data_IF_218968780468
#
_entry.id   IF_218968780468
#
_cell.length_a   1.000
_cell.length_b   1.000
_cell.length_c   1.000
_cell.angle_alpha   90.00
_cell.angle_beta   90.00
_cell.angle_gamma   90.00
#
_symmetry.space_group_name_H-M   'P 1'
#
loop_
_entity.id
_entity.type
_entity.pdbx_description
1 polymer ?
#
# COMPACT_ATOMS: atom_id res chain seq x y z
N UNK A 1 4.43 -7.96 -6.43
CA UNK A 1 5.31 -8.61 -7.56
C UNK A 1 6.17 -8.06 -8.18
N UNK A 2 7.79 -8.09 -8.41
CA UNK A 2 8.64 -7.67 -8.71
C UNK A 2 9.58 -8.26 -9.32
N UNK A 3 10.43 -8.27 -10.59
CA UNK A 3 11.48 -8.72 -11.52
C UNK A 3 12.30 -7.78 -11.81
N UNK A 4 13.59 -7.53 -11.78
CA UNK A 4 14.69 -7.00 -12.08
C UNK A 4 15.57 -8.05 -13.06
N UNK A 5 16.18 -6.91 -14.20
CA UNK A 5 17.36 -7.52 -15.15
C UNK A 5 17.88 -6.84 -15.24
N UNK A 6 19.62 -7.06 -14.98
CA UNK A 6 20.50 -6.09 -15.49
C UNK A 6 21.76 -6.89 -16.79
N UNK A 7 21.35 -5.71 -17.51
CA UNK A 7 22.27 -6.45 -18.69
C UNK A 7 23.49 -5.00 -18.39
N UNK A 8 24.73 -5.57 -18.05
CA UNK A 8 25.93 -5.13 -18.15
C UNK A 8 25.54 -3.47 -17.05
N UNK A 9 25.82 -2.27 -17.93
CA UNK A 9 25.52 -1.00 -17.42
C UNK A 9 24.03 -0.61 -17.16
N UNK A 10 23.59 -1.55 -17.89
CA UNK A 10 22.09 -0.73 -17.47
C UNK A 10 21.15 -2.00 -16.94
N UNK A 11 20.03 -1.48 -15.58
CA UNK A 11 19.31 -2.53 -15.18
C UNK A 11 17.64 -1.98 -15.39
N UNK A 12 16.88 -2.98 -16.00
CA UNK A 12 15.68 -2.50 -16.55
C UNK A 12 14.63 -3.47 -15.12
N UNK A 13 13.70 -2.78 -14.45
CA UNK A 13 13.16 -3.75 -13.54
C UNK A 13 11.28 -3.13 -13.53
N UNK A 14 10.92 -4.13 -13.07
CA UNK A 14 9.22 -4.02 -13.57
C UNK A 14 8.60 -4.44 -11.57
N UNK A 15 7.50 -3.76 -11.26
CA UNK A 15 6.96 -4.12 -10.46
C UNK A 15 5.35 -3.96 -10.61
N UNK A 16 4.25 -5.34 -10.19
CA UNK A 16 3.15 -4.97 -10.61
C UNK A 16 2.40 -5.06 -8.57
N UNK A 17 2.01 -4.31 -8.45
CA UNK A 17 1.15 -4.02 -7.53
C UNK A 17 -0.42 -4.85 -7.56
N UNK A 18 -1.06 -5.18 -6.73
CA UNK A 18 -1.93 -5.70 -6.49
C UNK A 18 -2.65 -6.53 -8.07
N UNK A 19 -1.59 -7.02 -7.78
CA UNK A 19 -2.18 -8.42 -9.45
C UNK A 19 -3.38 -8.65 -9.39
N UNK A 20 -4.20 -8.66 -8.55
CA UNK A 20 -5.10 -9.73 -9.04
C UNK A 20 -6.32 -8.74 -8.06
N UNK A 21 -6.17 -7.40 -8.40
CA UNK A 21 -7.12 -6.59 -8.43
C UNK A 21 -8.38 -6.49 -7.24
N UNK A 22 -7.93 -7.16 -6.25
CA UNK A 22 -8.76 -7.14 -5.20
C UNK A 22 -8.37 -5.86 -4.38
N UNK A 23 -10.38 -5.33 -3.99
CA UNK A 23 -10.75 -4.27 -2.87
C UNK A 23 -10.43 -4.64 -1.70
N UNK A 24 -9.80 -3.86 -1.27
CA UNK A 24 -9.38 -4.65 0.15
C UNK A 24 -9.11 -2.98 1.14
N UNK A 25 -9.49 -2.44 2.20
CA UNK A 25 -8.90 -1.32 3.20
C UNK A 25 -8.21 -1.54 4.26
N UNK A 26 -7.02 -0.92 4.62
CA UNK A 26 -6.27 -0.85 5.73
C UNK A 26 -7.01 -0.10 6.50
N UNK A 27 -6.97 -1.05 7.81
CA UNK A 27 -7.30 -0.02 8.75
C UNK A 27 -6.21 0.25 9.51
N UNK A 28 -5.91 2.18 9.47
CA UNK A 28 -5.01 2.72 10.35
C UNK A 28 -4.77 2.68 11.79
N UNK A 29 -6.25 2.71 12.20
CA UNK A 29 -6.38 3.53 13.41
C UNK A 29 -7.65 2.80 14.12
N UNK A 30 -7.86 1.90 15.13
CA UNK A 30 -8.88 1.77 15.50
C UNK A 30 -8.97 2.35 17.17
N UNK A 31 -9.30 3.58 17.32
CA UNK A 31 -9.10 4.47 18.74
C UNK A 31 -10.34 4.14 19.21
N UNK A 32 -10.54 3.49 20.22
CA UNK A 32 -11.83 4.24 21.22
C UNK A 32 -11.47 5.25 22.27
N UNK A 33 -12.57 5.92 21.67
CA UNK A 33 -12.32 7.36 22.73
C UNK A 33 -13.34 7.37 23.83
N UNK A 34 -13.34 7.67 24.98
CA UNK A 34 -14.60 7.54 26.00
C UNK A 34 -14.71 8.94 26.34
N UNK A 35 -15.43 10.00 26.42
CA UNK A 35 -15.63 11.20 27.48
C UNK A 35 -16.03 10.62 28.61
N UNK A 36 -15.69 11.52 29.35
CA UNK A 36 -16.03 11.34 30.99
C UNK A 36 -18.19 11.19 31.09
N UNK A 37 -18.46 11.63 30.29
CA UNK A 37 -19.90 11.42 30.66
C UNK A 37 -20.59 10.80 29.41
N UNK A 38 -19.94 9.33 28.60
CA UNK A 38 -20.64 8.88 27.72
C UNK A 38 -20.59 7.31 28.47
N UNK A 39 -21.81 6.96 28.05
CA UNK A 39 -22.14 5.42 28.45
C UNK A 39 -21.55 4.52 27.90
N UNK A 40 -21.30 4.86 26.65
CA UNK A 40 -20.61 3.52 25.62
C UNK A 40 -19.33 4.90 24.43
N UNK A 41 -18.99 3.73 24.96
CA UNK A 41 -17.55 4.18 24.13
C UNK A 41 -17.60 4.56 22.41
N UNK A 42 -17.06 5.36 22.14
CA UNK A 42 -17.20 5.46 20.61
C UNK A 42 -15.82 5.15 19.78
N UNK A 43 -16.21 3.83 18.86
CA UNK A 43 -15.15 3.78 18.00
C UNK A 43 -14.75 4.28 16.57
N UNK A 44 -13.68 5.44 16.65
CA UNK A 44 -13.49 5.81 15.14
C UNK A 44 -12.58 5.08 14.44
N UNK A 45 -13.08 4.20 12.87
CA UNK A 45 -12.29 3.69 12.23
C UNK A 45 -11.89 4.21 10.89
N UNK A 46 -10.13 4.51 11.31
CA UNK A 46 -9.86 5.64 9.42
C UNK A 46 -9.46 4.57 9.12
N UNK A 47 -9.83 3.89 7.59
CA UNK A 47 -9.43 3.39 6.35
C UNK A 47 -8.43 3.97 5.46
N UNK A 48 -7.64 3.56 5.38
CA UNK A 48 -6.76 3.58 4.21
C UNK A 48 -7.26 2.90 2.49
N UNK A 49 -7.83 3.16 1.67
CA UNK A 49 -8.07 2.40 0.85
C UNK A 49 -6.89 1.76 0.38
N UNK A 50 -6.72 0.39 0.01
CA UNK A 50 -6.11 -0.29 -0.60
C UNK A 50 -5.45 0.68 -1.85
N UNK A 51 -3.94 0.31 -2.30
CA UNK A 51 -3.52 0.18 -4.04
C UNK A 51 -4.44 -0.03 -5.02
N UNK A 52 -4.64 0.54 -5.83
CA UNK A 52 -5.53 -0.36 -7.36
C UNK A 52 -4.71 -1.15 -7.94
N UNK A 53 -4.81 -1.61 -8.82
CA UNK A 53 -3.61 -3.03 -9.69
C UNK A 53 -2.53 -1.27 -10.71
N UNK A 54 -1.68 -1.57 -9.93
CA UNK A 54 -0.80 -0.55 -11.28
C UNK A 54 0.40 -1.43 -11.47
N UNK A 55 0.91 -1.10 -12.59
CA UNK A 55 2.24 -1.61 -13.40
C UNK A 55 3.73 -0.56 -13.16
N UNK A 56 4.29 -0.21 -12.60
CA UNK A 56 5.54 0.59 -12.73
C UNK A 56 7.18 -0.03 -13.15
N UNK A 57 7.35 0.71 -13.82
CA UNK A 57 8.88 0.39 -15.03
C UNK A 57 9.68 1.00 -14.16
N UNK A 58 11.21 0.95 -14.29
CA UNK A 58 12.28 1.20 -13.61
C UNK A 58 13.35 1.04 -14.76
N UNK A 59 14.25 2.01 -15.23
CA UNK A 59 15.81 1.83 -15.81
C UNK A 59 16.24 2.62 -14.83
N UNK A 60 17.45 1.80 -14.57
CA UNK A 60 18.70 2.51 -14.18
C UNK A 60 19.86 2.39 -14.86
N UNK A 61 20.76 3.37 -14.81
CA UNK A 61 22.04 3.25 -15.65
C UNK A 61 23.33 3.09 -14.30
N UNK A 62 24.45 2.55 -14.21
CA UNK A 62 25.38 2.57 -13.22
C UNK A 62 26.38 2.81 -14.16
N UNK A 63 27.43 3.91 -14.30
CA UNK A 63 28.38 4.63 -14.57
C UNK A 63 29.66 3.59 -14.04
#
# INVERSE_FOLDING_TARGET
MNANYKFDTITIGFAIENLFDVAWNETQFATESRLQNEAQSVEEIHFTPGTPFFIKGTIAYTF
#
